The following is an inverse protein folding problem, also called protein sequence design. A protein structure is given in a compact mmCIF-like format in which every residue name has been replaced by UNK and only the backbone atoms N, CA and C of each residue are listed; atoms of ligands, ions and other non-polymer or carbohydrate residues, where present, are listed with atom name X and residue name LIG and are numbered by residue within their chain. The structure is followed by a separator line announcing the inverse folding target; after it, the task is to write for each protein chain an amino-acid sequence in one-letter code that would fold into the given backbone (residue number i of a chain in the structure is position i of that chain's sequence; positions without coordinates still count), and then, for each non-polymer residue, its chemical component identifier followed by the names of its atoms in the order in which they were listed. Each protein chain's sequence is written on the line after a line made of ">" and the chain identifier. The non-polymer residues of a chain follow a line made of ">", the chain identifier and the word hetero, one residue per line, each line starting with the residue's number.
data_IF_034144387646
#
_entry.id   IF_034144387646
#
_cell.length_a   1.000
_cell.length_b   1.000
_cell.length_c   1.000
_cell.angle_alpha   90.00
_cell.angle_beta   90.00
_cell.angle_gamma   90.00
#
_symmetry.space_group_name_H-M   'P 1'
#
loop_
_entity.id
_entity.type
_entity.pdbx_description
1 polymer ?
2 non-polymer ?
3 non-polymer ?
4 non-polymer ?
5 non-polymer ?
6 water ?
#
# COMPACT_ATOMS: atom_id res chain seq x y z
N UNK A 2 -4.87 4.13 -20.44
CA UNK A 2 -3.75 4.50 -19.49
C UNK A 2 -3.77 3.76 -18.14
N UNK A 3 -2.59 3.48 -17.55
CA UNK A 3 -2.49 2.91 -16.22
C UNK A 3 -3.34 3.68 -15.27
N UNK A 4 -3.45 5.00 -15.46
CA UNK A 4 -4.25 5.80 -14.50
C UNK A 4 -5.62 5.28 -14.27
N UNK A 5 -6.26 4.71 -15.30
CA UNK A 5 -7.64 4.30 -15.14
C UNK A 5 -7.75 2.79 -14.93
N UNK A 6 -6.65 2.07 -14.80
CA UNK A 6 -6.72 0.61 -14.69
C UNK A 6 -6.17 0.02 -13.42
N UNK A 7 -5.55 0.81 -12.55
CA UNK A 7 -5.01 0.31 -11.34
C UNK A 7 -5.70 1.11 -10.19
N UNK A 8 -6.19 0.40 -9.21
CA UNK A 8 -6.78 1.06 -8.02
C UNK A 8 -5.71 1.27 -6.99
N UNK A 9 -5.65 2.52 -6.53
CA UNK A 9 -4.65 2.84 -5.51
C UNK A 9 -5.24 2.54 -4.14
N UNK A 10 -4.40 2.08 -3.23
CA UNK A 10 -4.83 1.72 -1.89
C UNK A 10 -3.85 2.25 -0.81
N UNK A 11 -4.34 3.07 0.09
CA UNK A 11 -3.52 3.46 1.23
C UNK A 11 -3.82 2.46 2.34
N UNK A 12 -2.80 1.78 2.82
CA UNK A 12 -2.88 0.80 3.89
C UNK A 12 -2.71 1.65 5.19
N UNK A 13 -3.85 2.07 5.73
CA UNK A 13 -3.84 2.97 6.89
C UNK A 13 -3.85 2.14 8.12
N UNK A 14 -4.33 0.91 7.97
CA UNK A 14 -4.10 -0.05 9.02
C UNK A 14 -4.85 -0.82 10.08
N UNK A 15 -4.05 -1.09 11.10
CA UNK A 15 -4.44 -1.84 12.25
C UNK A 15 -5.63 -1.68 13.11
N UNK A 16 -5.99 -2.91 13.45
CA UNK A 16 -6.90 -3.46 14.42
C UNK A 16 -7.67 -2.52 15.36
N UNK A 23 -3.20 7.16 18.46
CA UNK A 23 -3.70 7.43 17.11
C UNK A 23 -2.80 6.87 16.02
N UNK A 24 -3.41 6.56 14.88
CA UNK A 24 -2.65 6.12 13.71
C UNK A 24 -1.49 7.19 13.60
N UNK A 25 -0.20 6.78 13.55
CA UNK A 25 0.92 7.73 13.44
C UNK A 25 0.82 8.45 12.08
N UNK A 26 0.16 7.76 11.16
CA UNK A 26 -0.13 8.29 9.85
C UNK A 26 -0.93 9.57 9.92
N UNK A 27 -1.52 9.90 11.06
CA UNK A 27 -2.25 11.15 11.18
C UNK A 27 -1.34 12.34 11.48
N UNK A 28 -0.10 12.08 11.87
CA UNK A 28 0.84 13.15 12.17
C UNK A 28 1.15 13.93 10.91
N UNK A 29 1.25 15.23 11.07
CA UNK A 29 1.50 16.15 9.98
C UNK A 29 2.95 16.27 9.61
N UNK A 30 3.20 16.20 8.31
CA UNK A 30 4.50 16.44 7.74
C UNK A 30 4.31 17.66 6.85
N UNK A 31 5.04 18.74 7.18
CA UNK A 31 4.92 19.97 6.43
C UNK A 31 3.45 20.37 6.32
N UNK A 32 2.70 20.15 7.38
CA UNK A 32 1.32 20.59 7.44
C UNK A 32 0.26 19.69 6.83
N UNK A 33 0.69 18.54 6.34
CA UNK A 33 -0.22 17.58 5.75
C UNK A 33 0.02 16.25 6.39
N UNK A 34 -1.05 15.62 6.85
CA UNK A 34 -0.94 14.33 7.49
C UNK A 34 -0.19 13.31 6.64
N UNK A 35 0.70 12.51 7.22
CA UNK A 35 1.49 11.52 6.50
C UNK A 35 0.61 10.72 5.53
N UNK A 36 -0.52 10.25 6.00
CA UNK A 36 -1.32 9.39 5.14
C UNK A 36 -1.80 10.11 3.90
N UNK A 37 -2.00 11.39 4.00
CA UNK A 37 -2.49 12.22 2.87
C UNK A 37 -1.40 12.47 1.85
N UNK A 38 -0.13 12.50 2.32
CA UNK A 38 0.99 12.54 1.42
C UNK A 38 0.87 11.27 0.61
N UNK A 39 0.65 10.11 1.16
CA UNK A 39 0.58 8.94 0.32
C UNK A 39 -0.63 8.98 -0.63
N UNK A 40 -1.77 9.33 -0.10
CA UNK A 40 -2.99 9.36 -0.90
C UNK A 40 -2.83 10.34 -2.05
N UNK A 41 -2.27 11.53 -1.81
CA UNK A 41 -2.12 12.50 -2.86
C UNK A 41 -1.14 11.98 -3.99
N UNK A 42 -0.07 11.31 -3.58
CA UNK A 42 0.89 10.77 -4.58
C UNK A 42 0.15 9.72 -5.41
N UNK A 43 -0.63 8.87 -4.76
CA UNK A 43 -1.36 7.89 -5.54
C UNK A 43 -2.36 8.52 -6.49
N UNK A 44 -3.07 9.55 -6.00
CA UNK A 44 -4.10 10.20 -6.78
C UNK A 44 -3.55 10.99 -7.96
N UNK A 45 -2.29 11.37 -7.92
CA UNK A 45 -1.72 12.03 -9.05
C UNK A 45 -1.54 11.01 -10.19
N UNK A 46 -1.28 9.78 -9.82
CA UNK A 46 -0.99 8.70 -10.81
C UNK A 46 -2.21 7.85 -11.21
N UNK A 47 -3.22 7.79 -10.37
CA UNK A 47 -4.34 6.88 -10.46
C UNK A 47 -5.65 7.54 -10.23
N UNK A 48 -6.65 7.26 -11.06
CA UNK A 48 -7.96 7.90 -10.91
C UNK A 48 -8.72 7.53 -9.64
N UNK A 49 -8.73 6.23 -9.32
CA UNK A 49 -9.58 5.69 -8.26
C UNK A 49 -8.65 5.16 -7.20
N UNK A 50 -8.75 5.76 -6.01
CA UNK A 50 -7.89 5.48 -4.87
C UNK A 50 -8.74 5.35 -3.60
N UNK A 51 -8.53 4.32 -2.81
CA UNK A 51 -9.30 4.03 -1.63
C UNK A 51 -8.34 3.87 -0.43
N UNK A 52 -8.91 3.86 0.78
CA UNK A 52 -8.13 3.68 2.01
C UNK A 52 -8.61 2.46 2.76
N UNK A 53 -7.69 1.58 3.16
CA UNK A 53 -7.98 0.47 4.04
C UNK A 53 -7.69 1.00 5.46
N UNK A 54 -8.75 1.15 6.23
CA UNK A 54 -8.67 1.69 7.61
C UNK A 54 -9.69 0.96 8.50
N UNK A 55 -9.31 0.78 9.78
CA UNK A 55 -10.19 0.13 10.74
C UNK A 55 -10.41 0.99 11.99
N UNK A 56 -9.88 2.21 11.97
CA UNK A 56 -10.15 3.23 12.98
C UNK A 56 -10.07 4.60 12.30
N UNK A 57 -10.64 5.60 12.92
CA UNK A 57 -10.67 6.95 12.37
C UNK A 57 -11.26 6.97 10.96
N UNK A 58 -12.21 6.08 10.68
CA UNK A 58 -12.71 5.95 9.32
C UNK A 58 -13.23 7.27 8.79
N UNK A 59 -13.89 8.04 9.64
CA UNK A 59 -14.46 9.28 9.28
C UNK A 59 -13.41 10.33 8.78
N UNK A 60 -12.21 10.29 9.36
CA UNK A 60 -11.14 11.20 9.01
C UNK A 60 -10.68 10.90 7.54
N UNK A 61 -10.42 9.64 7.27
CA UNK A 61 -10.01 9.25 5.94
C UNK A 61 -11.12 9.52 4.95
N UNK A 62 -12.33 9.17 5.30
CA UNK A 62 -13.45 9.38 4.41
C UNK A 62 -13.67 10.81 4.09
N UNK A 63 -13.43 11.73 5.06
CA UNK A 63 -13.67 13.12 4.83
C UNK A 63 -12.84 13.81 3.76
N UNK A 64 -11.70 13.18 3.36
CA UNK A 64 -10.88 13.71 2.33
C UNK A 64 -11.47 13.31 0.97
N UNK A 65 -12.58 12.63 0.94
CA UNK A 65 -13.15 12.20 -0.36
C UNK A 65 -12.76 10.82 -0.78
N UNK A 66 -12.26 9.98 0.12
CA UNK A 66 -11.81 8.66 -0.22
C UNK A 66 -12.72 7.63 0.40
N UNK A 67 -13.05 6.61 -0.38
CA UNK A 67 -13.79 5.46 0.13
C UNK A 67 -12.96 4.63 1.11
N UNK A 68 -13.55 4.26 2.23
CA UNK A 68 -12.86 3.45 3.23
C UNK A 68 -13.31 2.05 3.20
N UNK A 69 -12.33 1.17 3.13
CA UNK A 69 -12.58 -0.21 3.17
C UNK A 69 -12.06 -0.78 4.49
N UNK A 70 -12.97 -1.40 5.24
CA UNK A 70 -12.62 -2.03 6.51
C UNK A 70 -12.30 -3.49 6.32
N UNK A 71 -11.49 -4.02 7.22
CA UNK A 71 -11.05 -5.40 7.13
C UNK A 71 -12.18 -6.38 7.19
N UNK A 72 -11.97 -7.51 6.54
CA UNK A 72 -12.88 -8.58 6.65
C UNK A 72 -13.16 -8.89 8.12
N UNK A 73 -14.29 -9.52 8.36
CA UNK A 73 -14.63 -9.94 9.70
C UNK A 73 -13.94 -11.27 10.03
N UNK A 74 -13.17 -11.80 9.10
CA UNK A 74 -12.41 -13.02 9.37
C UNK A 74 -11.38 -12.68 10.46
N UNK A 75 -11.00 -11.41 10.54
CA UNK A 75 -10.09 -10.98 11.59
C UNK A 75 -8.66 -11.49 11.32
N UNK A 76 -8.25 -11.53 10.07
CA UNK A 76 -6.89 -11.97 9.77
C UNK A 76 -5.85 -10.91 10.19
N UNK A 77 -4.64 -11.33 10.41
CA UNK A 77 -3.58 -10.41 10.86
C UNK A 77 -2.76 -9.70 9.77
N UNK A 78 -2.37 -8.49 10.09
CA UNK A 78 -1.39 -7.74 9.29
C UNK A 78 -1.80 -7.19 7.95
N UNK A 79 -0.82 -6.64 7.24
CA UNK A 79 -1.09 -5.97 5.97
C UNK A 79 -1.72 -6.89 4.94
N UNK A 80 -1.40 -8.17 4.97
CA UNK A 80 -2.02 -9.10 3.98
C UNK A 80 -3.53 -9.13 4.18
N UNK A 81 -3.96 -8.99 5.43
CA UNK A 81 -5.40 -8.92 5.73
C UNK A 81 -6.09 -7.76 5.04
N UNK A 82 -5.45 -6.61 5.02
CA UNK A 82 -5.99 -5.44 4.38
C UNK A 82 -6.02 -5.68 2.87
N UNK A 83 -4.93 -6.21 2.33
CA UNK A 83 -4.90 -6.46 0.87
C UNK A 83 -6.06 -7.37 0.49
N UNK A 84 -6.28 -8.44 1.23
CA UNK A 84 -7.36 -9.36 0.88
C UNK A 84 -8.71 -8.70 1.01
N UNK A 85 -8.91 -7.93 2.07
CA UNK A 85 -10.15 -7.25 2.27
C UNK A 85 -10.48 -6.30 1.13
N UNK A 86 -9.45 -5.60 0.64
CA UNK A 86 -9.65 -4.66 -0.45
C UNK A 86 -9.97 -5.45 -1.72
N UNK A 87 -9.28 -6.54 -2.00
CA UNK A 87 -9.60 -7.33 -3.21
C UNK A 87 -11.03 -7.92 -3.12
N UNK A 88 -11.49 -8.26 -1.91
CA UNK A 88 -12.84 -8.81 -1.74
C UNK A 88 -13.94 -7.79 -1.86
N UNK A 89 -13.59 -6.49 -1.67
CA UNK A 89 -14.57 -5.42 -1.68
C UNK A 89 -14.46 -4.43 -2.82
N UNK A 90 -13.45 -4.60 -3.68
CA UNK A 90 -13.26 -3.70 -4.82
C UNK A 90 -13.19 -4.57 -6.07
N UNK A 91 -13.77 -4.10 -7.16
CA UNK A 91 -13.85 -4.88 -8.39
C UNK A 91 -12.62 -4.77 -9.31
N UNK A 92 -11.70 -3.85 -9.12
CA UNK A 92 -10.61 -3.90 -10.11
C UNK A 92 -9.75 -5.15 -10.30
N UNK A 93 -9.00 -5.18 -11.40
CA UNK A 93 -8.04 -6.26 -11.63
C UNK A 93 -6.72 -6.00 -10.88
N UNK A 94 -6.30 -4.76 -10.89
CA UNK A 94 -4.99 -4.41 -10.33
C UNK A 94 -5.13 -3.40 -9.17
N UNK A 95 -4.28 -3.57 -8.17
CA UNK A 95 -4.21 -2.71 -6.97
C UNK A 95 -2.78 -2.34 -6.68
N UNK A 96 -2.57 -1.05 -6.38
CA UNK A 96 -1.26 -0.58 -5.93
C UNK A 96 -1.42 -0.15 -4.49
N UNK A 97 -0.85 -0.96 -3.61
CA UNK A 97 -0.94 -0.73 -2.18
C UNK A 97 0.27 0.05 -1.71
N UNK A 98 0.07 0.91 -0.68
CA UNK A 98 1.19 1.62 -0.09
C UNK A 98 0.81 1.94 1.35
N UNK A 99 1.70 1.66 2.29
CA UNK A 99 1.45 2.07 3.67
C UNK A 99 1.39 3.58 3.87
N UNK A 100 0.73 3.97 4.95
CA UNK A 100 0.46 5.37 5.23
C UNK A 100 1.66 6.16 5.65
N UNK A 101 2.81 5.57 5.86
CA UNK A 101 3.97 6.32 6.40
C UNK A 101 5.18 6.43 5.47
N UNK A 102 4.97 6.33 4.15
CA UNK A 102 6.06 6.50 3.17
C UNK A 102 5.67 7.69 2.28
N UNK A 103 5.74 8.89 2.83
CA UNK A 103 5.22 10.08 2.19
C UNK A 103 5.89 10.57 0.92
N UNK A 104 7.09 10.07 0.65
CA UNK A 104 7.81 10.54 -0.47
C UNK A 104 7.74 9.61 -1.68
N UNK A 105 6.76 8.70 -1.70
CA UNK A 105 6.68 7.81 -2.86
C UNK A 105 6.64 8.56 -4.14
N UNK A 106 7.36 8.05 -5.15
CA UNK A 106 7.61 8.79 -6.41
C UNK A 106 6.45 8.82 -7.39
N UNK A 107 6.53 9.76 -8.29
CA UNK A 107 5.46 10.01 -9.24
C UNK A 107 5.32 8.93 -10.34
N UNK A 108 6.29 8.07 -10.42
CA UNK A 108 6.36 7.03 -11.44
C UNK A 108 6.29 5.65 -10.80
N UNK A 109 5.75 5.63 -9.59
CA UNK A 109 5.61 4.35 -8.82
C UNK A 109 4.84 3.28 -9.61
N UNK A 110 3.62 3.63 -10.03
CA UNK A 110 2.78 2.67 -10.73
C UNK A 110 3.42 2.23 -12.07
N UNK A 111 3.93 3.21 -12.84
CA UNK A 111 4.47 2.89 -14.12
C UNK A 111 5.68 1.96 -14.02
N UNK A 112 6.58 2.24 -13.09
CA UNK A 112 7.80 1.46 -13.02
C UNK A 112 7.44 0.06 -12.49
N UNK A 113 6.60 -0.06 -11.51
CA UNK A 113 6.18 -1.39 -11.02
C UNK A 113 5.49 -2.13 -12.17
N UNK A 114 4.57 -1.47 -12.87
CA UNK A 114 3.87 -2.10 -13.99
C UNK A 114 4.82 -2.58 -15.08
N UNK A 115 5.74 -1.71 -15.45
CA UNK A 115 6.69 -2.03 -16.52
C UNK A 115 7.63 -3.18 -16.19
N UNK A 116 7.95 -3.36 -14.92
CA UNK A 116 8.85 -4.37 -14.41
C UNK A 116 8.12 -5.62 -13.93
N UNK A 117 6.83 -5.74 -14.24
CA UNK A 117 6.11 -6.93 -13.75
C UNK A 117 6.68 -8.22 -14.36
N UNK A 118 7.08 -8.14 -15.63
CA UNK A 118 7.59 -9.34 -16.32
C UNK A 118 6.58 -10.46 -16.15
N UNK A 119 5.30 -10.13 -16.35
CA UNK A 119 4.15 -11.04 -16.31
C UNK A 119 3.82 -11.69 -14.95
N UNK A 120 4.50 -11.26 -13.90
CA UNK A 120 4.20 -11.74 -12.55
C UNK A 120 2.90 -11.10 -12.02
N UNK A 121 2.16 -11.78 -11.17
CA UNK A 121 0.89 -11.24 -10.66
C UNK A 121 1.11 -10.32 -9.48
N UNK A 122 2.35 -10.21 -9.02
CA UNK A 122 2.64 -9.30 -7.93
C UNK A 122 4.10 -8.80 -7.96
N UNK A 123 4.33 -7.48 -7.70
CA UNK A 123 5.69 -6.97 -7.61
C UNK A 123 5.69 -6.03 -6.50
N UNK A 124 6.86 -5.85 -5.86
CA UNK A 124 6.95 -4.93 -4.75
C UNK A 124 8.26 -4.14 -4.90
N UNK A 125 8.40 -3.09 -4.13
CA UNK A 125 9.58 -2.21 -4.22
C UNK A 125 10.77 -2.70 -3.40
N UNK A 126 11.95 -2.70 -4.04
CA UNK A 126 13.25 -2.81 -3.30
C UNK A 126 13.97 -1.45 -3.51
N UNK A 127 14.31 -0.76 -2.42
CA UNK A 127 14.82 0.63 -2.53
C UNK A 127 16.33 0.72 -2.68
N UNK A 128 16.96 -0.41 -2.86
CA UNK A 128 18.40 -0.46 -2.91
C UNK A 128 18.96 -1.04 -1.61
N UNK A 129 18.33 -0.75 -0.47
CA UNK A 129 18.82 -1.34 0.78
C UNK A 129 17.85 -2.36 1.34
N UNK A 130 16.56 -2.18 1.13
CA UNK A 130 15.65 -3.18 1.66
C UNK A 130 14.36 -3.30 0.86
N UNK A 131 13.69 -4.40 1.09
CA UNK A 131 12.37 -4.61 0.50
C UNK A 131 11.35 -3.84 1.25
N UNK A 132 10.32 -3.41 0.50
CA UNK A 132 9.13 -2.76 1.02
C UNK A 132 7.94 -3.59 0.42
N UNK A 133 7.69 -4.77 0.96
CA UNK A 133 6.73 -5.70 0.38
C UNK A 133 5.31 -5.23 0.41
N UNK A 134 4.99 -4.25 1.22
CA UNK A 134 3.66 -3.66 1.23
C UNK A 134 3.49 -2.53 0.30
N UNK A 135 4.55 -2.13 -0.43
CA UNK A 135 4.42 -1.18 -1.53
C UNK A 135 4.41 -2.10 -2.76
N UNK A 136 3.22 -2.49 -3.14
CA UNK A 136 3.09 -3.57 -4.10
C UNK A 136 1.99 -3.38 -5.10
N UNK A 137 2.25 -3.86 -6.28
CA UNK A 137 1.29 -3.88 -7.39
C UNK A 137 0.86 -5.31 -7.48
N UNK A 138 -0.45 -5.50 -7.31
CA UNK A 138 -1.02 -6.82 -7.14
C UNK A 138 -2.21 -7.09 -8.02
N UNK A 139 -2.18 -8.22 -8.72
CA UNK A 139 -3.33 -8.65 -9.54
C UNK A 139 -4.26 -9.43 -8.66
N UNK A 140 -5.55 -9.17 -8.84
CA UNK A 140 -6.55 -9.88 -8.04
C UNK A 140 -6.59 -11.39 -8.23
N UNK A 141 -5.93 -11.91 -9.24
CA UNK A 141 -5.89 -13.36 -9.41
C UNK A 141 -5.27 -14.07 -8.27
N UNK A 142 -4.48 -13.36 -7.42
CA UNK A 142 -3.94 -14.05 -6.26
C UNK A 142 -4.84 -14.01 -5.03
N UNK A 143 -6.06 -13.49 -5.17
CA UNK A 143 -7.02 -13.48 -4.12
C UNK A 143 -7.24 -14.87 -3.50
N UNK A 144 -7.48 -15.89 -4.32
CA UNK A 144 -7.67 -17.23 -3.75
C UNK A 144 -6.46 -17.73 -2.98
N UNK A 145 -5.26 -17.54 -3.56
CA UNK A 145 -4.06 -17.96 -2.88
C UNK A 145 -3.88 -17.26 -1.53
N UNK A 146 -4.17 -15.98 -1.49
CA UNK A 146 -4.08 -15.17 -0.29
C UNK A 146 -5.05 -15.61 0.76
N UNK A 147 -6.28 -15.88 0.35
CA UNK A 147 -7.27 -16.37 1.27
C UNK A 147 -6.81 -17.71 1.91
N UNK A 148 -6.29 -18.62 1.11
CA UNK A 148 -5.83 -19.89 1.60
C UNK A 148 -4.67 -19.74 2.58
N UNK A 149 -3.76 -18.81 2.25
CA UNK A 149 -2.59 -18.52 3.05
C UNK A 149 -2.95 -18.03 4.43
N UNK A 150 -3.88 -17.07 4.50
CA UNK A 150 -4.29 -16.47 5.73
C UNK A 150 -5.11 -17.48 6.51
N UNK A 151 -5.96 -18.22 5.80
CA UNK A 151 -6.77 -19.29 6.46
C UNK A 151 -5.87 -20.33 7.10
N UNK A 152 -4.72 -20.61 6.51
CA UNK A 152 -3.77 -21.54 7.06
C UNK A 152 -3.04 -20.99 8.29
N UNK A 153 -3.29 -19.74 8.62
CA UNK A 153 -2.64 -19.09 9.75
C UNK A 153 -1.32 -18.39 9.44
N UNK A 154 -0.99 -18.18 8.16
CA UNK A 154 0.29 -17.61 7.80
C UNK A 154 0.12 -16.11 7.73
N UNK A 155 1.22 -15.36 7.92
CA UNK A 155 1.17 -13.90 7.93
C UNK A 155 2.33 -13.18 7.22
N UNK A 156 3.45 -13.83 7.00
CA UNK A 156 4.58 -13.14 6.41
C UNK A 156 4.27 -12.62 5.00
N UNK A 157 4.49 -11.33 4.77
CA UNK A 157 4.19 -10.71 3.49
C UNK A 157 5.05 -11.12 2.33
N UNK A 158 6.35 -10.96 2.46
CA UNK A 158 7.21 -11.31 1.34
C UNK A 158 7.17 -12.79 1.02
N UNK A 159 7.09 -13.67 2.02
CA UNK A 159 6.94 -15.08 1.71
C UNK A 159 5.71 -15.35 0.83
N UNK A 160 4.61 -14.69 1.18
CA UNK A 160 3.42 -14.87 0.39
C UNK A 160 3.65 -14.36 -1.03
N UNK A 161 4.22 -13.16 -1.16
CA UNK A 161 4.38 -12.62 -2.51
C UNK A 161 5.30 -13.46 -3.35
N UNK A 162 6.34 -14.08 -2.76
CA UNK A 162 7.18 -15.02 -3.54
C UNK A 162 6.45 -16.28 -3.93
N UNK A 163 5.64 -16.81 -3.05
CA UNK A 163 4.90 -18.01 -3.31
C UNK A 163 3.88 -17.80 -4.42
N UNK A 164 3.41 -16.57 -4.60
CA UNK A 164 2.50 -16.22 -5.70
C UNK A 164 3.21 -16.03 -7.04
N UNK A 165 4.53 -16.03 -7.02
CA UNK A 165 5.35 -15.84 -8.21
C UNK A 165 5.85 -14.43 -8.43
N UNK A 166 5.83 -13.64 -7.38
CA UNK A 166 6.23 -12.26 -7.44
C UNK A 166 7.72 -12.02 -7.34
N UNK A 167 8.11 -10.78 -7.60
CA UNK A 167 9.50 -10.39 -7.43
C UNK A 167 9.62 -8.91 -7.07
N UNK A 168 10.77 -8.54 -6.53
CA UNK A 168 11.11 -7.18 -6.20
C UNK A 168 11.53 -6.40 -7.42
N UNK A 169 11.23 -5.11 -7.40
CA UNK A 169 11.58 -4.22 -8.47
C UNK A 169 12.49 -3.11 -7.93
N UNK A 170 13.60 -2.89 -8.62
CA UNK A 170 14.62 -1.94 -8.16
C UNK A 170 14.26 -0.46 -8.29
N UNK A 171 14.19 0.27 -7.17
CA UNK A 171 13.97 1.68 -7.11
C UNK A 171 15.23 2.40 -6.49
N UNK A 172 16.40 1.79 -6.61
CA UNK A 172 17.62 2.29 -5.97
C UNK A 172 17.98 3.68 -6.48
N UNK A 173 17.50 4.04 -7.64
CA UNK A 173 17.78 5.36 -8.19
C UNK A 173 16.83 6.45 -7.71
N UNK A 174 15.85 6.09 -6.88
CA UNK A 174 14.87 7.07 -6.39
C UNK A 174 15.16 7.42 -4.96
N UNK A 175 16.06 8.41 -4.86
CA UNK A 175 16.66 8.98 -3.66
C UNK A 175 15.69 9.31 -2.50
N UNK A 176 15.73 8.51 -1.44
CA UNK A 176 14.98 8.70 -0.24
C UNK A 176 13.48 8.75 -0.51
N UNK A 177 13.03 8.14 -1.61
CA UNK A 177 11.57 8.18 -1.92
C UNK A 177 10.80 7.19 -1.02
N UNK A 178 11.53 6.28 -0.46
CA UNK A 178 10.92 5.23 0.33
C UNK A 178 11.25 5.29 1.82
N UNK A 179 11.68 6.45 2.27
CA UNK A 179 11.82 6.70 3.68
C UNK A 179 10.54 6.37 4.42
N UNK A 180 10.62 5.59 5.50
CA UNK A 180 9.41 5.36 6.25
C UNK A 180 9.49 6.12 7.56
N UNK A 181 8.45 6.86 7.83
CA UNK A 181 8.39 7.67 9.07
C UNK A 181 7.84 6.79 10.17
N UNK A 182 8.73 6.21 10.92
CA UNK A 182 8.42 5.25 11.94
C UNK A 182 7.87 5.91 13.20
N UNK A 183 8.44 7.07 13.52
CA UNK A 183 8.11 7.79 14.77
C UNK A 183 8.05 9.31 14.61
N UNK A 184 7.53 9.98 15.64
CA UNK A 184 7.64 11.44 15.73
C UNK A 184 9.06 12.00 15.60
N UNK A 185 10.02 11.31 16.16
CA UNK A 185 11.40 11.71 16.05
C UNK A 185 11.92 11.61 14.62
N UNK A 186 11.64 10.51 13.94
CA UNK A 186 12.13 10.42 12.55
C UNK A 186 11.43 11.54 11.74
N UNK A 187 10.16 11.74 12.02
CA UNK A 187 9.42 12.80 11.34
C UNK A 187 10.14 14.11 11.48
N UNK A 188 10.70 14.41 12.65
CA UNK A 188 11.38 15.69 12.77
C UNK A 188 12.63 15.75 11.91
N UNK A 189 13.28 14.61 11.62
CA UNK A 189 14.47 14.66 10.75
C UNK A 189 14.09 15.08 9.32
N UNK A 190 12.79 14.95 8.99
CA UNK A 190 12.25 15.26 7.65
C UNK A 190 11.46 16.56 7.52
N UNK A 191 10.93 17.08 8.62
CA UNK A 191 10.15 18.31 8.56
C UNK A 191 10.93 19.34 7.79
N UNK A 192 10.21 20.09 6.95
CA UNK A 192 10.76 21.15 6.10
C UNK A 192 11.83 21.98 6.81
X LIG B 1 -11.32 8.53 -5.88
X LIG B 1 -12.40 9.17 -6.01
X LIG B 1 -11.36 7.31 -6.23
X LIG B 1 -10.03 9.16 -5.41
X LIG C 1 -13.05 6.40 -7.08
X LIG D 1 6.15 1.83 8.95
X LIG E 1 6.91 -1.11 10.05
X LIG E 1 6.89 -2.12 8.81
X LIG E 1 7.27 0.39 9.56
X LIG E 1 7.82 -1.51 11.32
X LIG E 1 5.39 -1.09 10.59
X LIG E 1 4.59 0.28 10.86
X LIG E 1 5.18 0.92 12.21
X LIG E 1 4.50 1.14 9.52
X LIG E 1 3.04 -0.06 11.03
X LIG E 1 2.32 -1.48 11.19
X LIG E 1 3.35 -2.66 11.57
X LIG E 1 1.06 -1.10 12.14
X LIG E 1 1.67 -1.81 9.74
X LIG E 1 2.39 -1.99 8.53
X LIG E 1 1.36 -1.81 7.42
X LIG E 1 0.39 -2.86 7.60
X LIG E 1 0.72 -0.44 7.60
X LIG E 1 0.26 0.03 6.33
X LIG E 1 -0.42 -0.56 8.63
X LIG E 1 -1.55 0.18 8.20
X LIG E 1 -0.89 -2.34 7.95
X LIG E 1 -1.45 -3.18 9.00
X LIG E 1 -0.86 -3.60 10.13
X LIG E 1 -1.72 -4.40 10.79
X LIG E 1 -2.83 -4.48 10.08
X LIG E 1 -4.05 -5.13 10.22
X LIG E 1 -4.27 -5.89 11.29
X LIG E 1 -4.98 -5.00 9.27
X LIG E 1 -4.75 -4.24 8.21
X LIG E 1 -5.71 -4.09 7.26
X LIG E 1 -3.61 -3.60 8.03
X LIG E 1 -2.65 -3.70 8.94
#
# INVERSE_FOLDING_TARGET
>A
MNLMTTITGVVLAGGKARRMGGVDKGLLELNGKPLWQHVADALMTQLSHVVVNANRHQEIYQASGLKVIEDSLADYPGPLAGMLSVMQQEAGEWFLFCPCDTPYIPPDLAARLNHQRKDAPVVWVHDGERDHPTIALVNRAIEPLLLEYLQAGERRVMVFMRLAGGHAVDFSDHKDAFVNVNTPEELARWQEKR
>B hetero
1 ACT C O OXT CH3
>C hetero
1 ZN ZN
>D hetero
1 MN MN
>E hetero
1 GTP PG O1G O2G O3G O3B PB O1B O2B O3A PA O1A O2A O5' C5' C4' O4' C3' O3' C2' O2' C1' N9 C8 N7 C5 C6 O6 N1 C2 N2 N3 C4
#
